data_IF_467973151040
#
_entry.id   IF_467973151040
#
_cell.length_a   1.000
_cell.length_b   1.000
_cell.length_c   1.000
_cell.angle_alpha   90.00
_cell.angle_beta   90.00
_cell.angle_gamma   90.00
#
_symmetry.space_group_name_H-M   'P 1'
#
loop_
_entity.id
_entity.type
_entity.pdbx_description
1 polymer ?
#
# COMPACT_ATOMS: atom_id res chain seq x y z
N UNK A 1 -6.14 -4.29 -2.87
CA UNK A 1 -6.93 -2.90 -3.21
C UNK A 1 -6.33 -2.80 -4.30
N UNK A 2 -5.80 -3.52 -5.15
CA UNK A 2 -5.15 -3.21 -6.89
C UNK A 2 -6.39 -4.17 -8.04
N UNK A 3 -7.07 -4.50 -7.14
CA UNK A 3 -8.23 -5.71 -8.36
C UNK A 3 -9.16 -4.77 -8.21
N UNK A 4 -9.99 -3.77 -7.53
CA UNK A 4 -10.67 -3.03 -8.28
C UNK A 4 -10.52 -2.00 -9.17
N UNK A 5 -9.53 -1.35 -8.98
CA UNK A 5 -9.06 0.03 -10.66
C UNK A 5 -8.84 -0.83 -11.57
N UNK A 6 -8.63 -2.39 -11.47
CA UNK A 6 -8.53 -3.00 -12.60
C UNK A 6 -10.12 -2.99 -13.48
N UNK A 7 -10.77 -3.36 -12.28
CA UNK A 7 -12.73 -3.07 -12.87
C UNK A 7 -13.35 -2.32 -13.41
N UNK A 8 -12.64 -1.03 -13.45
CA UNK A 8 -13.26 0.17 -13.45
C UNK A 8 -13.02 0.07 -15.35
N UNK A 9 -13.81 1.17 -16.14
CA UNK A 9 -13.96 1.24 -17.17
C UNK A 9 -12.88 2.50 -18.30
N UNK A 10 -12.38 1.72 -18.93
CA UNK A 10 -10.97 2.28 -19.23
C UNK A 10 -11.46 3.82 -19.35
N UNK A 11 -12.40 4.60 -19.77
CA UNK A 11 -12.65 6.01 -19.73
C UNK A 11 -12.71 6.49 -18.50
N UNK A 12 -12.67 5.55 -17.38
CA UNK A 12 -12.16 6.28 -16.04
C UNK A 12 -11.03 6.53 -15.75
N UNK A 13 -10.57 7.94 -15.44
CA UNK A 13 -9.34 8.63 -15.11
C UNK A 13 -9.38 8.74 -13.41
N UNK A 14 -8.87 8.49 -12.58
CA UNK A 14 -8.73 8.58 -11.08
C UNK A 14 -7.75 9.58 -10.86
N UNK A 15 -7.92 10.83 -10.64
CA UNK A 15 -6.87 11.79 -10.11
C UNK A 15 -6.05 11.35 -9.31
N UNK A 16 -5.67 10.94 -7.99
CA UNK A 16 -4.99 10.51 -7.29
C UNK A 16 -5.61 9.05 -6.38
N UNK A 17 -4.51 8.17 -6.35
CA UNK A 17 -4.35 7.41 -5.19
C UNK A 17 -3.37 7.16 -4.44
N UNK A 18 -4.10 7.47 -3.07
CA UNK A 18 -2.87 7.42 -1.60
C UNK A 18 -3.20 6.10 -1.10
N UNK A 19 -2.27 5.32 -0.79
CA UNK A 19 -2.18 4.23 -0.64
C UNK A 19 -1.02 4.64 1.37
N UNK A 20 -1.76 4.13 1.68
CA UNK A 20 -1.49 4.37 3.25
C UNK A 20 -1.18 3.04 3.92
N UNK A 21 0.35 2.48 4.33
CA UNK A 21 1.01 1.59 4.50
C UNK A 21 0.70 0.41 3.90
N UNK A 22 0.78 0.30 2.15
CA UNK A 22 0.27 -0.45 1.67
C UNK A 22 1.62 -1.68 1.37
N UNK A 23 1.02 -3.15 1.15
CA UNK A 23 1.84 -4.38 0.87
C UNK A 23 1.03 -4.58 -0.06
N UNK A 24 2.11 -5.35 -0.82
CA UNK A 24 1.54 -6.87 -1.81
C UNK A 24 2.08 -8.28 -1.13
N UNK A 25 3.50 -8.08 -0.37
CA UNK A 25 3.82 -9.58 0.30
C UNK A 25 3.37 -9.46 1.58
N UNK A 26 2.68 -10.09 2.09
CA UNK A 26 2.30 -11.15 3.89
C UNK A 26 3.79 -10.97 4.70
N UNK A 27 4.64 -10.52 5.22
CA UNK A 27 5.55 -10.55 5.90
C UNK A 27 5.83 -11.77 6.87
N UNK A 28 7.10 -11.89 6.62
CA UNK A 28 7.46 -12.95 7.55
C UNK A 28 7.62 -13.44 8.64
N UNK A 29 7.51 -12.04 9.61
CA UNK A 29 7.05 -12.07 11.15
C UNK A 29 6.13 -12.19 11.35
N UNK A 30 4.74 -11.05 10.72
CA UNK A 30 3.56 -11.86 10.53
C UNK A 30 3.21 -13.28 10.46
N UNK A 31 3.56 -13.76 9.71
CA UNK A 31 3.46 -14.87 9.39
C UNK A 31 3.41 -15.93 10.48
N UNK A 32 4.95 -15.70 10.87
CA UNK A 32 5.38 -16.78 12.66
C UNK A 32 4.84 -16.23 13.71
N UNK A 33 4.30 -14.92 13.84
CA UNK A 33 3.13 -14.81 14.78
C UNK A 33 1.98 -15.09 15.12
N UNK A 34 1.28 -14.67 13.55
CA UNK A 34 -0.58 -15.16 13.82
C UNK A 34 -0.38 -16.62 13.19
N UNK A 35 0.76 -17.16 12.77
CA UNK A 35 0.43 -18.53 11.95
C UNK A 35 -0.52 -18.21 10.77
N UNK A 36 -0.74 -19.89 10.40
CA UNK A 36 -1.18 -20.32 9.08
C UNK A 36 -2.54 -19.47 9.13
N UNK A 37 -3.32 -19.11 10.20
CA UNK A 37 -4.71 -18.27 9.75
C UNK A 37 -4.10 -17.06 9.04
N UNK A 38 -3.52 -16.16 9.45
CA UNK A 38 -2.93 -14.75 8.62
C UNK A 38 -2.86 -14.87 7.24
N UNK A 39 -1.91 -16.07 6.76
CA UNK A 39 -1.50 -16.61 5.43
C UNK A 39 -3.16 -17.00 4.83
N UNK A 40 -3.82 -17.77 5.45
CA UNK A 40 -5.33 -18.17 4.72
C UNK A 40 -6.11 -16.99 4.43
N UNK A 41 -6.36 -15.82 5.35
CA UNK A 41 -6.43 -14.18 5.43
C UNK A 41 -6.51 -13.63 4.26
N UNK A 42 -4.81 -13.63 4.41
CA UNK A 42 -4.04 -12.82 3.11
C UNK A 42 -3.73 -13.92 1.84
N UNK A 43 -4.36 -14.75 1.60
CA UNK A 43 -4.37 -16.01 0.51
C UNK A 43 -4.55 -14.87 -0.52
N UNK A 44 -6.22 -14.71 -1.01
CA UNK A 44 -6.53 -13.64 -2.15
C UNK A 44 -6.31 -12.53 -2.50
N UNK A 45 -5.28 -11.23 -1.30
CA UNK A 45 -4.54 -10.54 -2.12
C UNK A 45 -3.46 -11.02 -2.21
N UNK A 46 -2.20 -11.78 -1.82
CA UNK A 46 -0.87 -11.98 -2.47
C UNK A 46 -1.17 -12.96 -3.49
N UNK A 47 -2.23 -13.95 -3.93
CA UNK A 47 -2.41 -14.99 -4.74
C UNK A 47 -3.35 -14.38 -6.34
N UNK A 48 -3.72 -13.23 -5.81
CA UNK A 48 -4.79 -12.92 -7.10
C UNK A 48 -3.65 -11.70 -7.80
N UNK A 49 -3.56 -12.11 -8.81
CA UNK A 49 -2.09 -11.17 -9.86
C UNK A 49 -2.91 -9.69 -10.48
N UNK A 50 -1.90 -8.82 -10.45
CA UNK A 50 -2.27 -7.48 -10.45
C UNK A 50 -1.97 -7.07 -11.22
N UNK A 51 -2.82 -6.64 -12.69
CA UNK A 51 -2.04 -6.23 -13.90
C UNK A 51 -1.67 -4.39 -13.60
N UNK A 52 -0.94 -4.17 -13.41
CA UNK A 52 0.16 -2.99 -12.55
C UNK A 52 0.25 -1.81 -13.50
N UNK A 53 0.39 -2.63 -15.08
CA UNK A 53 0.34 -1.73 -16.33
C UNK A 53 -0.78 -1.01 -16.61
N UNK A 54 -2.44 -2.12 -16.78
CA UNK A 54 -3.47 -1.70 -16.90
C UNK A 54 -3.77 -0.20 -15.41
N UNK A 55 -3.21 -0.23 -14.40
CA UNK A 55 -3.78 0.08 -13.31
C UNK A 55 -3.33 1.73 -13.16
N UNK A 56 -1.98 1.32 -13.67
CA UNK A 56 -0.85 2.72 -14.11
C UNK A 56 -1.59 3.91 -15.18
N UNK A 57 -2.04 3.42 -16.12
CA UNK A 57 -2.29 3.76 -17.00
C UNK A 57 -3.72 5.12 -16.62
N UNK A 58 -4.69 4.33 -15.72
CA UNK A 58 -5.87 4.55 -15.20
C UNK A 58 -6.16 5.84 -14.04
N UNK A 59 -4.67 5.88 -13.52
CA UNK A 59 -4.51 7.07 -12.55
C UNK A 59 -3.21 7.89 -12.56
N UNK A 60 -3.64 9.27 -12.52
CA UNK A 60 -2.94 10.45 -12.55
C UNK A 60 -1.67 10.16 -11.61
N UNK A 61 -2.30 10.01 -10.49
CA UNK A 61 -0.63 9.90 -9.64
C UNK A 61 -1.04 9.10 -8.52
N UNK A 62 0.10 8.02 -8.17
CA UNK A 62 -0.27 7.46 -6.87
C UNK A 62 0.82 7.90 -6.01
N UNK A 63 0.42 8.10 -4.84
CA UNK A 63 1.33 7.98 -3.53
C UNK A 63 1.18 7.14 -2.42
N UNK A 64 2.30 6.47 -1.90
CA UNK A 64 2.38 5.59 -1.12
C UNK A 64 2.87 6.26 0.33
N UNK A 65 2.58 5.84 1.80
CA UNK A 65 2.87 6.07 2.43
C UNK A 65 3.51 5.25 3.52
N UNK A 66 4.78 4.95 4.05
CA UNK A 66 5.32 4.00 4.66
C UNK A 66 5.91 4.57 6.19
N UNK A 67 6.20 3.89 7.22
CA UNK A 67 6.68 4.13 8.95
C UNK A 67 7.74 3.70 7.96
N UNK A 68 9.02 3.97 8.39
CA UNK A 68 10.50 3.15 8.61
C UNK A 68 10.76 1.80 9.60
N UNK A 69 9.69 2.21 10.58
CA UNK A 69 9.80 1.47 12.00
C UNK A 69 8.19 0.56 11.82
N UNK A 70 7.32 0.71 10.69
CA UNK A 70 6.06 -0.55 11.16
C UNK A 70 6.19 -1.27 11.13
N UNK A 71 5.76 -2.29 12.05
CA UNK A 71 6.24 -3.56 12.36
C UNK A 71 4.87 -4.63 11.44
N UNK A 72 4.74 -4.37 10.70
CA UNK A 72 3.94 -4.89 9.88
C UNK A 72 4.38 -5.55 8.33
N UNK A 73 4.69 -4.08 7.74
CA UNK A 73 4.85 -3.93 6.22
C UNK A 73 6.58 -3.22 6.53
N UNK A 74 6.91 -4.16 5.82
CA UNK A 74 8.43 -3.77 5.52
C UNK A 74 8.84 -2.97 4.84
N UNK A 75 9.80 -1.47 5.04
CA UNK A 75 10.32 -0.82 4.47
C UNK A 75 10.69 -1.09 2.80
N UNK A 76 11.22 -1.99 2.30
CA UNK A 76 11.93 -2.24 1.53
C UNK A 76 10.15 -2.65 0.28
N UNK A 77 9.07 -2.88 0.83
CA UNK A 77 7.61 -2.90 -0.09
C UNK A 77 7.62 -1.42 -0.82
N UNK A 78 8.28 -0.66 -0.44
CA UNK A 78 8.27 1.07 -1.22
C UNK A 78 8.94 0.74 -2.46
N UNK A 79 9.72 0.04 -2.37
CA UNK A 79 10.68 -0.05 -3.91
C UNK A 79 9.68 -0.98 -4.97
N UNK A 80 8.70 -1.43 -4.65
CA UNK A 80 7.70 -2.44 -5.60
C UNK A 80 6.41 -1.58 -5.80
N UNK A 81 6.08 -0.36 -4.97
CA UNK A 81 5.30 0.11 -5.10
C UNK A 81 5.83 1.72 -6.12
N UNK A 82 7.16 2.00 -5.58
CA UNK A 82 7.95 2.92 -7.20
C UNK A 82 7.83 2.23 -8.37
N UNK A 83 8.35 1.12 -8.48
CA UNK A 83 8.18 0.04 -9.94
C UNK A 83 7.06 -0.05 -10.31
N UNK A 84 5.98 -0.45 -10.00
CA UNK A 84 5.00 -1.10 -10.47
C UNK A 84 4.19 0.24 -10.22
N UNK A 85 4.06 0.79 -9.72
CA UNK A 85 2.91 1.96 -9.81
C UNK A 85 3.53 2.86 -10.28
N UNK A 86 4.75 3.63 -10.23
CA UNK A 86 5.79 4.76 -10.26
C UNK A 86 5.37 5.90 -9.61
N UNK A 87 4.78 4.74 -8.06
CA UNK A 87 4.19 5.80 -6.75
C UNK A 87 5.37 7.18 -6.24
N UNK A 88 4.55 8.10 -5.80
CA UNK A 88 5.00 8.88 -4.97
C UNK A 88 5.41 8.02 -3.84
N UNK A 89 6.69 8.12 -3.18
CA UNK A 89 7.39 7.50 -1.87
C UNK A 89 7.60 8.80 -0.53
N UNK A 90 6.31 8.58 0.25
CA UNK A 90 6.37 9.17 1.65
C UNK A 90 6.68 8.36 2.43
N UNK A 91 8.34 8.60 3.44
CA UNK A 91 8.79 7.78 4.26
C UNK A 91 8.64 8.80 5.68
N UNK A 92 7.88 8.20 6.41
CA UNK A 92 7.54 8.92 8.03
C UNK A 92 8.41 8.11 8.89
N UNK A 93 9.03 8.90 9.81
CA UNK A 93 10.04 8.29 10.95
C UNK A 93 9.13 7.82 12.23
N UNK A 94 9.27 6.63 12.43
CA UNK A 94 9.00 6.40 14.62
C UNK A 94 7.36 6.10 14.12
N UNK A 95 6.80 6.21 12.52
CA UNK A 95 5.38 6.29 12.99
C UNK A 95 4.44 4.74 13.40
N UNK A 96 4.94 4.23 13.60
CA UNK A 96 4.61 2.68 13.21
C UNK A 96 4.07 2.00 12.27
N UNK A 97 2.45 1.60 12.41
CA UNK A 97 1.77 0.77 11.03
C UNK A 97 0.89 2.11 11.35
N UNK A 98 0.95 3.60 11.66
CA UNK A 98 0.27 4.97 11.13
C UNK A 98 -1.24 4.88 11.64
N UNK A 99 -0.96 4.24 13.25
CA UNK A 99 -2.09 3.82 13.89
C UNK A 99 -1.67 5.16 14.87
N UNK A 100 -3.09 4.97 16.09
CA UNK A 100 -3.05 6.19 16.76
C UNK A 100 -2.08 5.60 18.39
N UNK A 101 -1.31 4.39 18.57
CA UNK A 101 -0.56 3.68 19.63
C UNK A 101 0.57 4.53 19.16
N UNK A 102 0.97 5.02 18.04
CA UNK A 102 2.38 5.44 17.43
C UNK A 102 1.92 7.32 17.39
N UNK A 103 0.80 7.83 17.93
CA UNK A 103 0.45 9.25 17.92
C UNK A 103 0.37 9.80 16.77
N UNK A 104 -0.17 8.45 15.92
CA UNK A 104 -0.80 8.80 14.27
C UNK A 104 -2.55 9.04 14.67
N UNK A 105 -3.03 10.29 14.89
CA UNK A 105 -4.17 11.08 14.79
C UNK A 105 -4.46 11.53 13.70
N UNK A 106 -4.10 12.42 12.95
CA UNK A 106 -4.15 12.98 11.63
C UNK A 106 -2.25 12.30 10.69
N UNK A 107 -2.83 12.95 9.23
CA UNK A 107 -1.78 12.06 8.49
C UNK A 107 -1.66 13.42 7.36
N UNK A 108 -1.47 14.48 7.55
CA UNK A 108 -1.03 15.75 6.90
C UNK A 108 -0.55 15.61 6.00
N UNK A 109 0.19 14.80 5.69
CA UNK A 109 0.88 14.73 4.71
C UNK A 109 0.10 14.42 3.05
N UNK A 110 -1.00 13.71 3.80
CA UNK A 110 -1.86 13.38 2.13
C UNK A 110 -2.16 14.60 1.86
N UNK A 111 -2.61 15.94 2.63
CA UNK A 111 -3.24 17.14 2.04
C UNK A 111 -2.97 17.40 0.67
N UNK A 112 -1.48 17.92 0.17
CA UNK A 112 -1.33 18.21 -1.04
C UNK A 112 -1.52 17.28 -2.23
N UNK A 113 -2.46 16.15 -2.05
CA UNK A 113 -2.59 15.55 -3.05
C UNK A 113 -4.28 15.61 -3.39
N UNK A 114 -4.92 16.63 -2.35
CA UNK A 114 -6.40 16.46 -2.41
C UNK A 114 -6.56 18.25 -3.80
#
# INVERSE_FOLDING_TARGET
MSVYLETLNEKIIVGNVILVAPWIHLDENTIKEEGDAAVQIAKPWVETPINFHKVRKMVTQFVAIFSDNDPFVPLPEEKLFKSELGAQIIVLHGKGHLQQEHDVFILPEILPFF
#
